data_IF_941617721556
#
_entry.id   IF_941617721556
#
_cell.length_a   1.000
_cell.length_b   1.000
_cell.length_c   1.000
_cell.angle_alpha   90.00
_cell.angle_beta   90.00
_cell.angle_gamma   90.00
#
_symmetry.space_group_name_H-M   'P 1'
#
loop_
_entity.id
_entity.type
_entity.pdbx_description
1 polymer ?
#
# COMPACT_ATOMS: atom_id res chain seq x y z
N UNK A 1 -27.30 -3.11 2.95
CA UNK A 1 -27.33 -4.27 1.56
C UNK A 1 -26.33 -5.37 3.04
N UNK A 2 -26.74 -6.39 3.76
CA UNK A 2 -26.13 -6.76 4.24
C UNK A 2 -25.68 -8.42 4.58
N UNK A 3 -23.99 -7.99 3.70
CA UNK A 3 -23.65 -9.36 3.44
C UNK A 3 -23.22 -10.07 4.90
N UNK A 4 -24.06 -11.48 5.26
CA UNK A 4 -23.82 -12.00 6.33
C UNK A 4 -22.70 -13.32 6.08
N UNK A 5 -22.06 -13.35 4.72
CA UNK A 5 -21.16 -14.55 4.39
C UNK A 5 -20.93 -14.03 3.40
N UNK A 6 -19.63 -13.94 3.30
CA UNK A 6 -18.05 -13.80 2.02
C UNK A 6 -17.90 -15.15 1.85
N UNK A 7 -18.12 -15.21 0.44
CA UNK A 7 -17.64 -16.57 -0.39
C UNK A 7 -17.66 -17.68 -0.01
N UNK A 8 -19.45 -17.65 1.17
CA UNK A 8 -20.09 -18.82 1.28
C UNK A 8 -20.09 -19.55 2.47
N UNK A 9 -18.89 -19.37 3.02
CA UNK A 9 -18.55 -19.87 4.46
C UNK A 9 -16.97 -19.25 5.02
N UNK A 10 -16.13 -18.06 4.82
CA UNK A 10 -15.35 -17.26 5.11
C UNK A 10 -16.07 -16.99 6.08
N UNK A 11 -15.52 -16.53 7.56
CA UNK A 11 -15.59 -16.05 9.03
C UNK A 11 -15.00 -14.49 8.48
N UNK A 12 -16.04 -13.14 8.51
CA UNK A 12 -15.42 -12.00 8.08
C UNK A 12 -14.22 -11.90 9.26
N UNK A 13 -14.47 -12.95 10.30
CA UNK A 13 -12.84 -12.41 11.29
C UNK A 13 -11.63 -12.90 10.74
N UNK A 14 -12.04 -13.94 9.76
CA UNK A 14 -10.49 -14.71 8.83
C UNK A 14 -9.81 -13.76 8.10
N UNK A 15 -11.47 -13.12 7.19
CA UNK A 15 -10.59 -12.03 6.32
C UNK A 15 -9.55 -10.43 6.77
N UNK A 16 -10.11 -10.35 8.28
CA UNK A 16 -9.51 -9.21 8.95
C UNK A 16 -8.02 -9.75 9.13
N UNK A 17 -7.86 -10.66 9.76
CA UNK A 17 -6.72 -11.29 9.93
C UNK A 17 -5.77 -11.42 8.82
N UNK A 18 -6.32 -11.97 7.78
CA UNK A 18 -5.71 -11.82 6.50
C UNK A 18 -5.05 -10.87 5.77
N UNK A 19 -5.81 -9.95 6.29
CA UNK A 19 -5.01 -8.14 5.35
C UNK A 19 -4.70 -7.55 7.13
N UNK A 20 -4.50 -7.53 7.87
CA UNK A 20 -3.98 -7.45 9.12
C UNK A 20 -2.41 -8.27 8.77
N UNK A 21 -2.63 -9.76 8.68
CA UNK A 21 -1.07 -10.03 8.78
C UNK A 21 -0.20 -9.65 7.17
N UNK A 22 -1.11 -9.56 6.04
CA UNK A 22 -0.41 -8.80 4.70
C UNK A 22 -0.05 -7.78 4.66
N UNK A 23 -0.55 -6.70 5.67
CA UNK A 23 -0.12 -5.43 6.01
C UNK A 23 0.47 -5.49 6.97
N UNK A 24 0.89 -6.35 7.94
CA UNK A 24 2.00 -6.53 8.97
C UNK A 24 3.10 -6.75 7.86
N UNK A 25 3.40 -8.02 7.04
CA UNK A 25 4.20 -8.51 6.40
C UNK A 25 4.88 -7.41 5.14
N UNK A 26 4.32 -7.02 4.97
CA UNK A 26 4.02 -5.74 3.86
C UNK A 26 4.66 -4.61 4.48
N UNK A 27 4.52 -4.01 5.20
CA UNK A 27 5.26 -2.76 6.50
C UNK A 27 6.31 -3.46 7.10
N UNK A 28 6.63 -4.28 7.92
CA UNK A 28 8.37 -4.94 7.89
C UNK A 28 8.64 -4.90 7.11
N UNK A 29 8.54 -5.44 5.37
CA UNK A 29 9.24 -5.59 4.71
C UNK A 29 9.91 -4.20 4.14
N UNK A 30 9.16 -2.87 4.27
CA UNK A 30 9.31 -1.40 3.73
C UNK A 30 10.14 -0.88 4.94
N UNK A 31 9.94 -1.46 6.25
CA UNK A 31 10.26 -0.62 7.78
C UNK A 31 11.90 -1.45 7.46
N UNK A 32 12.25 -2.82 7.63
CA UNK A 32 13.43 -3.52 7.45
C UNK A 32 14.16 -2.45 5.91
N UNK A 33 13.76 -2.48 4.79
CA UNK A 33 13.92 -1.96 3.74
C UNK A 33 14.41 -0.27 4.07
N UNK A 34 13.89 0.86 4.80
CA UNK A 34 13.88 1.39 5.17
C UNK A 34 15.41 1.97 5.91
N UNK A 35 15.34 0.97 7.07
CA UNK A 35 16.26 1.30 7.90
C UNK A 35 17.55 0.83 7.24
N UNK A 36 17.39 -0.18 6.67
CA UNK A 36 19.11 -0.79 5.85
C UNK A 36 19.34 0.80 5.40
N UNK A 37 18.48 1.12 3.96
CA UNK A 37 18.89 2.60 3.41
C UNK A 37 19.38 3.80 4.42
N UNK A 38 18.57 4.21 5.93
CA UNK A 38 18.85 4.90 6.70
C UNK A 38 20.45 4.31 7.17
N UNK A 39 20.97 3.37 7.36
CA UNK A 39 22.65 2.85 7.68
C UNK A 39 23.33 2.86 6.73
N UNK A 40 23.13 2.97 5.43
CA UNK A 40 24.07 3.03 4.14
C UNK A 40 24.02 4.55 4.08
N UNK A 41 23.00 5.82 4.43
CA UNK A 41 23.25 6.36 4.57
C UNK A 41 24.15 7.25 5.54
N UNK A 42 23.94 6.79 6.55
CA UNK A 42 24.75 6.97 8.24
C UNK A 42 26.42 6.40 7.87
N UNK A 43 26.69 5.70 6.70
CA UNK A 43 28.00 4.86 7.01
C UNK A 43 28.50 6.12 5.31
N UNK A 44 27.75 6.83 4.83
CA UNK A 44 28.29 7.03 3.49
C UNK A 44 28.45 6.45 2.35
N UNK A 45 27.92 5.29 2.34
CA UNK A 45 27.91 4.49 1.16
C UNK A 45 26.70 4.73 0.05
N UNK A 46 25.88 5.62 0.75
CA UNK A 46 25.16 6.32 0.20
C UNK A 46 24.42 7.38 0.19
N UNK A 47 25.00 8.19 -1.19
CA UNK A 47 24.68 9.62 -1.17
C UNK A 47 23.16 10.06 -1.65
N UNK A 48 22.40 11.01 -0.80
CA UNK A 48 21.19 11.23 -1.39
C UNK A 48 21.20 12.89 -1.38
N UNK A 49 20.31 13.42 -1.88
CA UNK A 49 20.14 14.75 -1.69
C UNK A 49 19.17 15.01 -0.68
N UNK A 50 19.22 16.10 0.10
CA UNK A 50 19.06 16.34 1.56
C UNK A 50 17.19 15.69 1.77
N UNK A 51 16.58 16.20 0.69
CA UNK A 51 15.18 16.21 0.46
C UNK A 51 15.12 14.66 0.42
N UNK A 52 15.42 13.55 -0.03
CA UNK A 52 15.45 12.43 -0.25
C UNK A 52 15.97 11.74 1.24
N UNK A 53 16.88 11.85 1.83
CA UNK A 53 17.32 11.93 2.80
C UNK A 53 16.10 11.69 3.95
N UNK A 54 15.48 12.93 4.03
CA UNK A 54 14.50 13.10 5.44
C UNK A 54 13.26 12.25 4.57
N UNK A 55 13.31 11.97 3.40
CA UNK A 55 11.66 10.93 3.01
C UNK A 55 12.03 9.26 3.37
N UNK A 56 13.58 9.42 3.68
CA UNK A 56 13.97 7.61 4.02
C UNK A 56 13.49 7.48 5.13
N UNK A 57 13.75 8.43 5.82
CA UNK A 57 13.83 8.74 7.47
C UNK A 57 12.92 8.49 8.21
N UNK A 58 11.99 9.40 7.43
CA UNK A 58 10.33 9.36 7.87
C UNK A 58 9.19 8.12 7.06
N UNK A 59 9.66 7.86 5.97
CA UNK A 59 9.01 6.41 5.43
C UNK A 59 9.61 5.34 6.53
N UNK A 60 10.64 4.96 7.06
CA UNK A 60 10.59 3.96 7.85
C UNK A 60 10.43 4.15 8.67
N UNK A 61 10.31 5.15 9.57
CA UNK A 61 9.77 5.95 11.07
C UNK A 61 8.17 5.42 10.96
N UNK A 62 7.49 5.59 9.87
CA UNK A 62 6.05 5.84 9.59
C UNK A 62 5.82 4.28 9.37
N UNK A 63 6.08 3.45 8.81
CA UNK A 63 6.01 1.74 8.38
C UNK A 63 6.39 1.23 9.81
N UNK A 64 7.25 1.43 10.76
CA UNK A 64 7.55 0.94 11.80
C UNK A 64 6.40 1.24 12.82
N UNK A 65 5.43 2.80 13.02
CA UNK A 65 4.68 2.79 13.54
C UNK A 65 3.35 1.87 13.10
N UNK A 66 3.30 1.74 11.39
CA UNK A 66 2.51 0.61 10.95
C UNK A 66 2.34 -0.84 11.20
N UNK A 67 3.53 -1.15 11.96
CA UNK A 67 3.79 -2.35 12.26
C UNK A 67 3.13 -2.42 13.34
N UNK A 68 3.25 -1.95 14.81
CA UNK A 68 3.02 -1.76 16.08
C UNK A 68 1.29 -1.25 15.37
N UNK A 69 1.08 -0.76 14.76
CA UNK A 69 -0.63 -0.56 14.98
C UNK A 69 -1.10 -1.99 14.30
N UNK A 70 -0.39 -2.66 13.00
CA UNK A 70 -1.26 -4.07 12.67
C UNK A 70 -1.13 -4.73 13.32
N UNK A 71 0.00 -5.30 14.45
CA UNK A 71 0.12 -5.93 15.37
C UNK A 71 -1.41 -5.60 16.44
N UNK A 72 -1.72 -4.57 16.70
CA UNK A 72 -3.46 -4.09 17.66
C UNK A 72 -4.29 -4.71 16.91
N UNK A 73 -4.10 -4.26 15.52
CA UNK A 73 -5.23 -4.94 14.99
C UNK A 73 -5.48 -6.24 14.29
N UNK A 74 -4.41 -7.47 14.42
CA UNK A 74 -4.55 -8.68 14.69
C UNK A 74 -5.28 -8.83 15.73
N UNK A 75 -4.22 -8.52 17.31
CA UNK A 75 -4.89 -8.70 18.17
C UNK A 75 -6.69 -8.38 18.86
N UNK A 76 -6.95 -6.88 18.06
CA UNK A 76 -8.19 -6.78 18.26
C UNK A 76 -8.86 -7.35 17.27
N UNK A 77 -8.75 -8.14 16.65
CA UNK A 77 -9.40 -9.48 15.47
C UNK A 77 -9.38 -10.25 16.07
N UNK A 78 -8.41 -10.71 17.08
CA UNK A 78 -8.56 -12.10 17.55
C UNK A 78 -9.34 -11.97 18.90
N UNK A 79 -9.30 -10.73 20.18
CA UNK A 79 -9.91 -10.46 20.88
C UNK A 79 -11.44 -10.20 20.87
N UNK A 80 -11.90 -9.67 19.79
CA UNK A 80 -13.21 -9.06 18.97
C UNK A 80 -13.43 -7.67 19.52
N UNK A 81 -12.07 -7.28 19.84
CA UNK A 81 -12.12 -5.75 20.24
C UNK A 81 -12.42 -4.62 20.10
N UNK A 82 -13.54 -3.94 19.26
CA UNK A 82 -13.77 -2.99 18.67
C UNK A 82 -13.06 -2.06 18.70
N UNK A 83 -12.41 -0.88 19.78
CA UNK A 83 -11.85 -0.15 19.55
C UNK A 83 -10.39 -0.11 18.89
N UNK A 84 -9.89 -1.37 18.85
CA UNK A 84 -8.95 -1.93 18.15
C UNK A 84 -8.50 -2.06 16.86
N UNK A 85 -9.77 -2.55 16.36
CA UNK A 85 -10.13 -3.02 15.32
C UNK A 85 -10.44 -1.92 14.37
N UNK A 86 -11.50 -0.75 15.27
CA UNK A 86 -11.76 0.73 14.77
C UNK A 86 -10.45 1.60 14.57
N UNK A 87 -9.35 1.64 15.63
CA UNK A 87 -8.36 2.12 15.52
C UNK A 87 -7.69 1.52 13.87
N UNK A 88 -7.33 0.15 13.84
CA UNK A 88 -6.53 0.19 12.82
C UNK A 88 -7.12 0.10 11.31
N UNK A 89 -8.84 0.10 11.19
CA UNK A 89 -9.37 0.78 10.39
C UNK A 89 -9.18 2.43 10.03
N UNK A 90 -8.94 2.81 10.59
CA UNK A 90 -9.15 4.13 10.59
C UNK A 90 -7.47 4.73 9.87
N UNK A 91 -6.30 4.01 10.76
CA UNK A 91 -5.16 4.00 10.19
C UNK A 91 -4.73 3.40 8.72
N UNK A 92 -5.28 2.47 8.11
CA UNK A 92 -5.36 1.57 6.94
C UNK A 92 -6.53 2.90 5.59
N UNK A 93 -7.39 3.66 6.15
CA UNK A 93 -7.69 4.54 5.55
C UNK A 93 -6.53 5.66 4.93
N UNK A 94 -5.98 6.46 5.99
CA UNK A 94 -5.25 7.25 6.07
C UNK A 94 -3.99 6.51 5.40
N UNK A 95 -3.76 5.64 5.45
CA UNK A 95 -2.37 4.82 4.62
C UNK A 95 -3.21 4.52 3.23
N UNK A 96 -4.26 4.17 2.79
CA UNK A 96 -4.66 4.18 1.60
C UNK A 96 -4.71 5.53 0.76
N UNK A 97 -5.14 6.64 1.25
CA UNK A 97 -5.34 8.23 0.98
C UNK A 97 -3.68 8.43 0.55
N UNK A 98 -3.01 8.58 1.83
CA UNK A 98 -1.68 8.76 1.42
C UNK A 98 -0.75 8.11 0.59
N UNK A 99 -1.38 6.78 0.00
CA UNK A 99 -0.99 5.72 -1.02
C UNK A 99 -1.10 5.83 -2.79
N UNK A 100 -2.74 6.84 -2.08
CA UNK A 100 -3.31 7.23 -3.40
C UNK A 100 -2.41 8.59 -4.06
N UNK A 101 -2.40 9.16 -3.40
CA UNK A 101 -2.41 10.81 -3.69
C UNK A 101 -0.64 10.63 -4.30
N UNK A 102 0.39 9.62 -3.27
CA UNK A 102 1.58 9.99 -3.24
C UNK A 102 1.85 8.70 -4.88
N UNK A 103 1.25 7.91 -5.25
CA UNK A 103 1.25 6.96 -6.08
C UNK A 103 0.84 7.57 -7.52
N UNK A 104 -0.04 8.52 -7.43
CA UNK A 104 -0.74 9.38 -8.50
C UNK A 104 0.35 10.58 -8.75
N UNK A 105 0.87 11.55 -8.04
CA UNK A 105 1.70 11.67 -8.41
C UNK A 105 3.46 11.29 -9.00
N UNK A 106 3.31 9.91 -8.46
CA UNK A 106 4.73 9.49 -9.01
C UNK A 106 4.18 8.84 -10.51
N UNK A 107 2.48 8.99 -10.63
CA UNK A 107 2.70 8.44 -12.23
C UNK A 107 2.99 9.62 -13.08
N UNK A 108 2.06 10.68 -12.94
CA UNK A 108 2.46 11.90 -13.33
C UNK A 108 3.75 12.63 -13.43
N UNK A 109 4.77 11.62 -12.84
CA UNK A 109 6.14 11.84 -12.86
C UNK A 109 6.43 11.35 -13.65
N UNK A 110 6.20 9.90 -13.92
CA UNK A 110 6.60 8.69 -14.23
C UNK A 110 6.04 8.69 -15.88
N UNK A 111 5.21 9.40 -16.56
CA UNK A 111 4.41 9.80 -17.96
C UNK A 111 4.88 11.27 -18.07
N UNK A 112 5.75 11.48 -17.43
CA UNK A 112 6.01 13.36 -17.54
C UNK A 112 7.74 12.86 -18.42
N UNK A 113 7.07 14.24 -19.74
CA UNK A 113 8.48 14.40 -20.88
C UNK A 113 9.73 14.63 -20.34
N UNK A 114 9.59 14.93 -18.92
CA UNK A 114 11.27 15.05 -18.62
C UNK A 114 11.63 13.25 -18.23
N UNK A 115 10.80 12.88 -17.44
CA UNK A 115 11.49 11.35 -17.10
C UNK A 115 11.55 10.94 -18.63
N UNK A 116 10.72 10.58 -19.23
CA UNK A 116 11.10 10.09 -20.72
C UNK A 116 12.55 10.77 -21.62
N UNK A 117 13.32 12.10 -20.98
CA UNK A 117 14.31 12.30 -21.60
C UNK A 117 15.41 11.62 -20.96
N UNK A 118 15.31 11.77 -19.63
CA UNK A 118 16.41 11.02 -18.32
C UNK A 118 16.58 9.80 -18.83
N UNK A 119 15.50 9.08 -18.90
CA UNK A 119 15.58 7.29 -19.01
C UNK A 119 16.20 6.99 -20.42
N UNK A 120 15.37 7.78 -21.24
CA UNK A 120 16.20 7.62 -22.65
C UNK A 120 17.49 7.70 -22.80
N UNK A 121 18.35 8.59 -22.09
CA UNK A 121 19.51 9.09 -22.13
C UNK A 121 20.58 7.82 -21.60
N UNK A 122 20.30 7.95 -20.43
CA UNK A 122 20.85 6.63 -19.46
C UNK A 122 20.78 5.44 -19.86
N UNK A 123 19.90 4.74 -20.39
CA UNK A 123 19.58 3.56 -21.48
C UNK A 123 20.29 3.32 -22.56
N UNK A 124 20.70 5.01 -23.52
CA UNK A 124 21.33 4.60 -24.45
C UNK A 124 23.02 4.68 -24.13
N UNK A 125 23.00 5.47 -22.92
CA UNK A 125 24.52 5.09 -22.60
C UNK A 125 24.98 3.78 -21.98
N UNK A 126 23.71 3.02 -21.18
CA UNK A 126 23.81 1.89 -21.20
C UNK A 126 24.21 0.87 -22.14
N UNK A 127 24.56 1.30 -23.71
CA UNK A 127 24.64 0.41 -24.45
C UNK A 127 26.17 0.80 -25.39
N UNK A 128 27.13 0.76 -25.15
CA UNK A 128 28.31 0.90 -25.17
C UNK A 128 28.83 0.08 -26.18
N UNK A 129 28.05 0.01 -27.71
CA UNK A 129 28.42 -0.85 -28.40
C UNK A 129 27.95 -0.26 -30.15
N UNK A 130 28.96 -0.16 -30.59
CA UNK A 130 28.16 0.05 -32.45
C UNK A 130 27.26 -0.79 -33.35
N UNK A 131 26.17 -0.56 -32.22
CA UNK A 131 24.87 -0.72 -33.10
C UNK A 131 24.11 0.49 -33.52
N UNK A 132 23.28 -0.15 -34.97
CA UNK A 132 22.79 1.70 -35.54
C UNK A 132 21.66 2.09 -34.70
N UNK A 133 21.94 3.09 -34.60
CA UNK A 133 21.58 3.73 -33.48
C UNK A 133 19.86 4.12 -33.53
N UNK A 134 19.31 3.77 -34.79
CA UNK A 134 18.18 3.71 -34.84
C UNK A 134 17.62 1.85 -34.12
N UNK A 135 17.94 0.74 -34.06
CA UNK A 135 17.61 -0.32 -33.18
C UNK A 135 17.67 -0.15 -31.45
N UNK A 136 18.94 0.70 -31.18
CA UNK A 136 18.94 1.18 -30.05
C UNK A 136 17.95 1.83 -29.31
N UNK A 137 17.46 3.04 -30.07
CA UNK A 137 16.07 3.89 -29.79
C UNK A 137 14.87 3.13 -29.62
N UNK A 138 14.43 2.19 -30.51
CA UNK A 138 13.46 1.52 -30.61
C UNK A 138 13.24 0.69 -29.29
N UNK A 139 14.16 -0.39 -29.02
CA UNK A 139 14.52 -0.92 -28.04
C UNK A 139 14.37 -0.56 -26.55
N UNK A 140 15.32 0.88 -26.32
CA UNK A 140 14.67 1.65 -25.31
C UNK A 140 13.54 2.41 -25.33
N UNK A 141 12.96 2.78 -26.13
CA UNK A 141 11.13 2.99 -26.08
C UNK A 141 10.53 1.71 -25.61
N UNK A 142 10.35 0.67 -26.40
CA UNK A 142 9.87 -0.42 -25.63
C UNK A 142 9.77 -0.80 -24.35
N UNK A 143 11.23 -0.76 -23.76
CA UNK A 143 11.73 -1.03 -22.44
C UNK A 143 11.27 0.41 -21.54
N UNK A 144 10.76 1.00 -21.79
CA UNK A 144 10.25 2.55 -21.33
C UNK A 144 8.96 2.43 -21.40
N UNK A 145 8.17 1.82 -22.16
CA UNK A 145 6.84 1.60 -22.28
C UNK A 145 6.67 0.34 -21.44
N UNK A 146 7.24 -0.54 -21.47
CA UNK A 146 7.04 -2.05 -20.72
C UNK A 146 6.97 -1.51 -19.39
N UNK A 147 8.28 -1.22 -18.96
CA UNK A 147 8.63 -0.52 -17.36
C UNK A 147 7.03 0.43 -16.73
N UNK A 148 6.71 1.71 -17.40
CA UNK A 148 5.43 2.16 -16.69
C UNK A 148 4.36 1.29 -17.46
N UNK A 149 4.17 0.49 -17.80
CA UNK A 149 2.94 -0.04 -18.21
C UNK A 149 3.02 -0.84 -16.76
N UNK A 150 3.85 -2.04 -16.37
CA UNK A 150 4.15 -2.58 -15.06
C UNK A 150 4.30 -1.83 -14.32
N UNK A 151 4.47 -0.92 -13.85
CA UNK A 151 4.44 0.39 -12.42
C UNK A 151 2.93 0.70 -12.21
N UNK A 152 2.07 0.82 -13.46
CA UNK A 152 0.59 1.19 -13.51
C UNK A 152 0.43 0.14 -12.72
N UNK A 153 0.16 -0.96 -13.55
CA UNK A 153 -0.20 -2.06 -13.13
C UNK A 153 -0.59 -2.63 -11.82
N UNK A 154 1.04 -2.70 -11.10
CA UNK A 154 1.37 -2.39 -9.49
C UNK A 154 0.76 -1.34 -8.64
N UNK A 155 0.78 -0.77 -8.86
CA UNK A 155 -0.31 0.51 -8.10
C UNK A 155 -1.50 0.32 -8.15
N UNK A 156 -2.06 -0.03 -9.52
CA UNK A 156 -3.42 -0.43 -9.80
C UNK A 156 -4.08 -1.73 -8.60
N UNK A 157 -3.21 -2.66 -8.50
CA UNK A 157 -3.46 -3.97 -8.03
C UNK A 157 -3.21 -3.58 -6.68
N UNK A 158 -2.09 -2.94 -6.08
CA UNK A 158 -1.79 -2.24 -4.88
C UNK A 158 -3.18 -1.73 -4.17
N UNK A 159 -3.49 -1.15 -5.32
CA UNK A 159 -4.56 -0.15 -4.44
C UNK A 159 -5.68 -0.60 -4.45
N UNK A 160 -6.33 -1.66 -5.36
CA UNK A 160 -7.25 -2.69 -4.94
C UNK A 160 -7.42 -3.59 -4.38
N UNK A 161 -6.27 -4.21 -4.05
CA UNK A 161 -6.01 -5.12 -2.40
C UNK A 161 -6.58 -4.01 -1.08
N UNK A 162 -5.27 -3.21 -1.48
CA UNK A 162 -6.03 -1.90 -0.18
C UNK A 162 -7.62 -1.71 -0.03
N UNK A 163 -8.41 -1.34 -0.92
CA UNK A 163 -9.20 -0.69 -0.53
C UNK A 163 -10.53 -2.01 -0.65
N UNK A 164 -10.13 -3.28 -0.83
CA UNK A 164 -10.62 -4.03 -0.65
C UNK A 164 -10.79 -4.70 1.10
N UNK A 165 -9.80 -4.77 1.25
CA UNK A 165 -8.97 -4.45 2.52
C UNK A 165 -9.68 -3.56 3.32
N UNK A 166 -10.04 -2.36 3.18
CA UNK A 166 -11.04 -1.66 3.79
C UNK A 166 -11.79 -1.55 3.79
N UNK A 167 -12.98 -2.46 3.09
CA UNK A 167 -14.18 -2.68 3.11
C UNK A 167 -14.57 -4.37 4.28
N UNK A 168 -13.82 -4.90 3.92
CA UNK A 168 -13.55 -5.84 5.00
C UNK A 168 -13.56 -5.61 6.44
N UNK A 169 -12.55 -4.60 6.78
CA UNK A 169 -12.49 -4.05 8.07
C UNK A 169 -13.16 -3.43 8.74
N UNK A 170 -13.50 -2.26 7.69
CA UNK A 170 -15.10 -2.01 8.09
C UNK A 170 -16.21 -2.47 8.28
N UNK A 171 -16.80 -3.33 7.70
CA UNK A 171 -18.12 -4.25 7.88
C UNK A 171 -17.79 -4.68 9.01
N UNK A 172 -16.73 -5.34 9.40
CA UNK A 172 -15.80 -5.85 10.78
C UNK A 172 -16.30 -5.23 11.83
N UNK A 173 -16.02 -3.99 11.95
CA UNK A 173 -16.25 -2.65 12.90
C UNK A 173 -17.56 -3.03 13.06
N UNK A 174 -18.27 -2.64 11.66
CA UNK A 174 -20.30 -2.29 12.09
C UNK A 174 -20.63 -3.96 12.92
N UNK A 175 -19.65 -4.71 12.21
CA UNK A 175 -20.67 -6.17 13.41
C UNK A 175 -20.41 -6.21 14.19
N UNK A 176 -19.11 -5.87 14.94
CA UNK A 176 -18.48 -5.82 16.21
C UNK A 176 -19.45 -4.68 17.20
N UNK A 177 -19.82 -3.41 16.22
CA UNK A 177 -20.46 -2.61 17.00
C UNK A 177 -22.07 -2.97 17.45
N UNK A 178 -22.66 -3.84 16.23
CA UNK A 178 -24.06 -4.18 16.28
C UNK A 178 -24.09 -5.19 17.77
N UNK A 179 -23.31 -6.33 17.87
CA UNK A 179 -23.67 -7.14 18.28
C UNK A 179 -23.15 -6.82 19.80
N UNK A 180 -22.25 -5.32 20.21
CA UNK A 180 -21.89 -5.01 21.33
C UNK A 180 -22.97 -3.51 21.96
N UNK A 181 -23.69 -3.64 21.06
CA UNK A 181 -25.19 -2.34 21.07
C UNK A 181 -26.07 -2.66 20.23
N UNK A 182 -26.87 -4.13 20.77
CA UNK A 182 -27.66 -4.30 19.64
C UNK A 182 -28.91 -3.32 19.91
N UNK A 183 -28.69 -2.66 18.79
CA UNK A 183 -30.29 -1.47 18.46
C UNK A 183 -31.45 -1.90 18.46
N UNK A 184 -32.56 -2.16 19.41
CA UNK A 184 -33.53 -2.62 19.68
C UNK A 184 -34.10 -2.26 18.31
N UNK A 185 -34.58 -3.27 17.22
CA UNK A 185 -35.50 -3.38 16.36
C UNK A 185 -36.85 -3.31 16.68
N UNK A 186 -37.50 -2.13 16.49
CA UNK A 186 -39.08 -2.02 16.85
C UNK A 186 -39.54 -2.38 15.83
N UNK A 187 -39.97 -3.95 15.84
CA UNK A 187 -41.19 -4.83 14.35
C UNK A 187 -42.14 -4.25 14.57
N UNK A 188 -42.52 -3.02 13.57
CA UNK A 188 -44.14 -2.62 13.73
C UNK A 188 -45.02 -3.60 13.30
N UNK A 189 -45.37 -4.36 14.48
CA UNK A 189 -46.33 -5.32 13.83
C UNK A 189 -47.59 -4.49 13.45
N UNK A 190 -48.30 -4.62 12.22
CA UNK A 190 -49.73 -3.91 12.07
C UNK A 190 -50.48 -4.90 12.14
N UNK A 191 -51.52 -4.27 13.10
CA UNK A 191 -52.39 -5.13 13.48
C UNK A 191 -53.60 -4.44 12.30
#
# INVERSE_FOLDING_TARGET
MRWHHFLCCLPLRLGVVIIAALTLLGSVLVAVGGWINVKDILNHSLVLSKSHEIVVWVTAGLYTFIVLISLFGLVGALTARVKLVAAFNGMQIGSFIASLALGVVALIQLYSKKYDKQASADCKDSFEVDIITEDVASVCRTALNVSKAAITAIYAVIWLIQFYGLFIVHSYVQELREERYPSIKYTVVKV
#
